data_IF_782581375848
#
_entry.id   IF_782581375848
#
_cell.length_a   1.000
_cell.length_b   1.000
_cell.length_c   1.000
_cell.angle_alpha   90.00
_cell.angle_beta   90.00
_cell.angle_gamma   90.00
#
_symmetry.space_group_name_H-M   'P 1'
#
loop_
_entity.id
_entity.type
_entity.pdbx_description
1 polymer ?
#
# COMPACT_ATOMS: atom_id res chain seq x y z
N UNK A 1 -15.85 13.58 -15.10
CA UNK A 1 -15.03 12.19 -15.48
C UNK A 1 -14.83 12.05 -13.79
N UNK A 2 -15.26 11.15 -13.24
CA UNK A 2 -14.90 11.10 -11.82
C UNK A 2 -13.44 10.04 -12.05
N UNK A 3 -12.08 10.27 -11.24
CA UNK A 3 -10.89 9.27 -11.41
C UNK A 3 -11.62 8.46 -10.65
N UNK A 4 -11.43 6.83 -11.82
CA UNK A 4 -10.95 5.95 -11.23
C UNK A 4 -10.36 5.58 -10.14
N UNK A 5 -11.48 5.54 -9.21
CA UNK A 5 -10.26 5.34 -7.83
C UNK A 5 -9.64 3.85 -7.96
N UNK A 6 -8.80 3.77 -8.10
CA UNK A 6 -7.61 2.77 -8.11
C UNK A 6 -7.45 1.78 -7.38
N UNK A 7 -7.50 2.53 -6.06
CA UNK A 7 -7.15 1.80 -4.96
C UNK A 7 -8.11 2.52 -4.09
N UNK A 8 -9.07 1.27 -2.98
CA UNK A 8 -9.96 1.31 -2.22
C UNK A 8 -9.36 1.36 -0.55
N UNK A 9 -9.10 1.84 0.20
CA UNK A 9 -7.87 1.24 1.57
C UNK A 9 -8.27 2.44 2.18
N UNK A 10 -8.83 1.72 3.56
CA UNK A 10 -8.74 3.04 4.75
C UNK A 10 -7.24 3.32 5.23
N UNK A 11 -7.14 4.71 6.08
CA UNK A 11 -5.88 5.45 6.30
C UNK A 11 -5.00 4.37 7.14
N UNK A 12 -5.52 3.69 7.53
CA UNK A 12 -4.45 2.28 8.15
C UNK A 12 -3.74 1.53 7.76
N UNK A 13 -4.66 1.48 6.52
CA UNK A 13 -4.06 0.62 4.93
C UNK A 13 -2.46 1.25 4.73
N UNK A 14 -3.02 2.29 3.90
CA UNK A 14 -2.36 2.90 4.02
C UNK A 14 -0.72 3.20 4.69
N UNK A 15 -1.08 3.61 5.84
CA UNK A 15 -0.27 3.69 7.04
C UNK A 15 1.08 3.08 7.28
N UNK A 16 0.68 1.51 6.73
CA UNK A 16 1.13 0.31 6.78
C UNK A 16 2.19 0.08 5.76
N UNK A 17 1.93 0.44 4.80
CA UNK A 17 2.35 0.36 3.50
C UNK A 17 3.33 1.78 3.16
N UNK A 18 3.13 3.07 4.04
CA UNK A 18 3.54 4.00 3.55
C UNK A 18 5.21 4.09 3.71
N UNK A 19 5.91 3.22 4.52
CA UNK A 19 7.55 2.96 4.52
C UNK A 19 8.19 1.90 3.88
N UNK A 20 7.08 1.46 2.80
CA UNK A 20 7.56 0.72 2.09
C UNK A 20 7.92 -1.01 2.76
N UNK A 21 7.78 -1.51 4.10
CA UNK A 21 7.82 -2.33 4.67
C UNK A 21 6.64 -3.27 4.86
N UNK A 22 5.40 -3.23 4.00
CA UNK A 22 4.44 -3.65 3.76
C UNK A 22 4.01 -3.25 2.12
N UNK A 23 3.21 -4.47 1.75
CA UNK A 23 3.04 -4.62 0.25
C UNK A 23 1.50 -4.34 0.27
N UNK A 24 1.25 -3.65 -0.83
CA UNK A 24 -0.31 -3.70 -1.15
C UNK A 24 -0.79 -4.61 -1.39
N UNK A 25 0.17 -5.37 -2.22
CA UNK A 25 -0.54 -6.84 -2.90
C UNK A 25 -0.73 -7.73 -1.43
N UNK A 26 0.02 -7.67 -0.07
CA UNK A 26 -0.01 -8.46 0.96
C UNK A 26 -1.45 -7.80 1.63
N UNK A 27 -1.63 -6.75 1.56
CA UNK A 27 -3.09 -6.32 2.68
C UNK A 27 -4.37 -6.50 1.25
N UNK A 28 -4.19 -6.70 0.26
CA UNK A 28 -5.28 -6.93 -0.64
C UNK A 28 -5.35 -8.56 -0.77
N UNK A 29 -4.56 -9.23 -0.58
CA UNK A 29 -4.66 -10.56 -0.09
C UNK A 29 -5.24 -11.02 1.30
N UNK A 30 -4.81 -10.13 2.35
CA UNK A 30 -5.80 -9.97 3.67
C UNK A 30 -7.13 -9.90 3.82
N UNK A 31 -7.16 -9.22 2.46
CA UNK A 31 -8.82 -8.61 2.39
C UNK A 31 -9.05 -6.92 3.14
N UNK A 32 -7.45 -6.53 2.96
CA UNK A 32 -7.68 -5.28 3.95
C UNK A 32 -7.95 -4.30 3.26
N UNK A 33 -7.68 -4.10 2.13
CA UNK A 33 -7.74 -2.96 1.03
C UNK A 33 -8.60 -3.71 -0.49
N UNK A 34 -9.44 -3.27 -1.40
CA UNK A 34 -9.42 -3.27 -2.65
C UNK A 34 -9.10 -2.64 -4.08
N UNK A 35 -8.49 -3.12 -5.22
CA UNK A 35 -8.51 -2.72 -6.19
C UNK A 35 -9.98 -2.58 -7.09
N UNK A 36 -10.19 -1.32 -7.91
CA UNK A 36 -10.82 -0.61 -8.76
C UNK A 36 -10.42 -1.41 -10.51
N UNK A 37 -9.31 -1.35 -10.51
CA UNK A 37 -8.54 -1.24 -11.57
C UNK A 37 -7.52 -2.18 -12.26
N UNK A 38 -7.43 -2.59 -13.11
CA UNK A 38 -6.49 -3.78 -13.59
C UNK A 38 -5.11 -3.27 -13.39
N UNK A 39 -3.91 -3.62 -12.85
CA UNK A 39 -2.67 -3.56 -12.93
C UNK A 39 -2.85 -1.62 -11.65
N UNK A 40 -3.57 -1.81 -10.59
CA UNK A 40 -3.72 -0.71 -9.54
C UNK A 40 -2.66 -1.01 -8.67
N UNK A 41 -2.72 -2.82 -8.24
CA UNK A 41 -1.73 -3.33 -6.82
C UNK A 41 -0.49 -2.93 -7.46
N UNK A 42 -0.46 -4.07 -8.59
CA UNK A 42 1.30 -3.65 -9.06
C UNK A 42 2.07 -1.96 -9.48
N UNK A 43 1.08 -1.16 -9.87
CA UNK A 43 1.67 0.20 -9.48
C UNK A 43 2.01 0.67 -8.49
N UNK A 44 0.99 0.58 -7.45
CA UNK A 44 1.10 0.85 -5.85
C UNK A 44 2.08 0.50 -5.63
N UNK A 45 2.48 -1.35 -5.73
CA UNK A 45 4.18 -1.85 -5.07
C UNK A 45 5.13 -1.12 -5.35
N UNK A 46 4.90 -0.91 -6.81
CA UNK A 46 6.05 0.07 -7.51
C UNK A 46 6.30 1.65 -7.27
N UNK A 47 5.14 2.14 -6.70
CA UNK A 47 5.51 3.67 -5.96
C UNK A 47 5.98 3.54 -4.95
N UNK A 48 5.38 2.72 -3.76
CA UNK A 48 6.09 2.79 -2.43
C UNK A 48 7.32 2.07 -2.29
N UNK A 49 7.67 0.84 -3.21
CA UNK A 49 9.04 0.14 -3.15
C UNK A 49 10.24 1.32 -2.56
N UNK A 50 10.72 0.30 -1.58
CA UNK A 50 12.34 0.99 -0.93
C UNK A 50 12.94 0.00 -1.08
N UNK A 51 14.19 0.32 -0.86
CA UNK A 51 15.36 -0.77 -1.34
C UNK A 51 15.73 -1.07 0.15
N UNK A 52 15.21 -0.60 1.41
CA UNK A 52 15.82 -0.77 2.68
C UNK A 52 14.11 -1.15 3.39
N UNK A 53 14.24 -1.89 4.33
CA UNK A 53 13.04 -2.09 5.05
C UNK A 53 13.54 -0.91 5.63
N UNK A 54 11.95 -0.53 6.45
CA UNK A 54 11.81 0.55 7.41
C UNK A 54 12.15 0.09 8.88
N UNK A 55 12.99 1.49 9.74
CA UNK A 55 13.56 1.16 10.82
C UNK A 55 13.39 2.29 11.85
N UNK A 56 12.94 1.81 12.83
CA UNK A 56 12.55 2.62 13.99
C UNK A 56 13.59 3.04 15.42
N UNK A 57 14.53 3.76 14.73
CA UNK A 57 16.04 4.50 15.53
C UNK A 57 15.88 3.98 16.95
N UNK A 58 14.56 3.71 17.72
CA UNK A 58 14.50 4.01 19.34
C UNK A 58 13.11 3.83 20.09
N UNK A 59 12.84 3.09 21.14
CA UNK A 59 11.92 2.76 22.11
C UNK A 59 11.60 4.10 22.90
N UNK A 60 10.37 4.94 22.66
CA UNK A 60 10.09 5.86 23.49
C UNK A 60 8.58 5.36 24.62
#
# INVERSE_FOLDING_TARGET
MRAVEALLLDVDGLGAAYLGGVRFHDLWRAGRIAAAAPGALQRADAMFATTAAPWCPMAF
#
